data_IF_372830587228
#
_entry.id   IF_372830587228
#
_cell.length_a   1.000
_cell.length_b   1.000
_cell.length_c   1.000
_cell.angle_alpha   90.00
_cell.angle_beta   90.00
_cell.angle_gamma   90.00
#
_symmetry.space_group_name_H-M   'P 1'
#
loop_
_entity.id
_entity.type
_entity.pdbx_description
1 polymer ?
#
# COMPACT_ATOMS: atom_id res chain seq x y z
N UNK A 1 14.18 29.62 8.19
CA UNK A 1 13.78 28.24 7.58
C UNK A 1 13.00 28.07 6.97
N UNK A 2 12.82 27.25 6.63
CA UNK A 2 12.56 27.18 4.83
C UNK A 2 11.36 26.22 5.03
N UNK A 3 10.75 26.29 3.53
CA UNK A 3 9.82 25.65 3.24
C UNK A 3 10.03 23.75 3.36
N UNK A 4 11.43 23.52 2.92
CA UNK A 4 11.75 21.94 3.17
C UNK A 4 11.79 21.62 4.59
N UNK A 5 11.98 22.24 5.70
CA UNK A 5 12.24 21.82 6.95
C UNK A 5 10.79 21.83 7.18
N UNK A 6 9.63 22.60 7.09
CA UNK A 6 8.48 22.55 7.45
C UNK A 6 7.91 21.60 6.92
N UNK A 7 8.24 21.17 5.63
CA UNK A 7 7.22 19.87 4.18
C UNK A 7 8.26 18.91 5.25
N UNK A 8 9.36 18.29 6.11
CA UNK A 8 9.88 17.20 6.92
C UNK A 8 9.21 17.11 8.11
N UNK A 9 8.27 17.90 8.57
CA UNK A 9 7.49 18.09 9.54
C UNK A 9 5.85 17.16 9.21
N UNK A 10 5.40 17.44 7.99
CA UNK A 10 4.15 17.55 7.79
C UNK A 10 3.75 16.40 6.19
N UNK A 11 5.45 15.86 6.05
CA UNK A 11 5.18 14.79 5.10
C UNK A 11 6.04 13.88 5.42
N UNK A 12 6.20 12.30 5.39
CA UNK A 12 7.08 11.19 5.43
C UNK A 12 7.86 11.86 3.71
N UNK A 13 8.83 10.55 3.64
CA UNK A 13 9.58 10.71 2.40
C UNK A 13 9.52 9.62 1.57
N UNK A 14 9.98 9.53 0.48
CA UNK A 14 9.55 8.56 -0.74
C UNK A 14 10.06 7.35 -0.26
N UNK A 15 11.59 7.19 0.52
CA UNK A 15 11.89 6.20 1.38
C UNK A 15 11.19 5.60 2.15
N UNK A 16 11.00 6.33 3.29
CA UNK A 16 9.88 6.09 4.69
C UNK A 16 8.80 5.67 3.96
N UNK A 17 8.24 5.83 2.81
CA UNK A 17 6.80 4.87 2.43
C UNK A 17 7.27 3.73 1.77
N UNK A 18 8.32 4.13 0.87
CA UNK A 18 8.44 2.64 0.66
C UNK A 18 9.39 1.06 1.61
N UNK A 19 9.71 1.87 2.64
CA UNK A 19 10.04 0.95 4.03
C UNK A 19 8.42 0.20 4.28
N UNK A 20 7.71 1.33 4.22
CA UNK A 20 6.36 0.73 5.10
C UNK A 20 5.42 -0.10 3.95
N UNK A 21 6.06 0.00 2.96
CA UNK A 21 4.92 -1.09 2.13
C UNK A 21 5.75 -1.71 2.02
N UNK A 22 7.30 -2.14 2.01
CA UNK A 22 7.84 -3.52 2.20
C UNK A 22 7.62 -4.12 3.60
N UNK A 23 7.34 -3.30 4.64
CA UNK A 23 6.83 -3.73 5.73
C UNK A 23 5.62 -4.44 5.70
N UNK A 24 4.01 -3.70 5.35
CA UNK A 24 2.99 -4.65 4.84
C UNK A 24 3.16 -5.34 3.24
N UNK A 25 3.94 -5.61 2.58
CA UNK A 25 4.20 -7.16 2.41
C UNK A 25 4.55 -7.93 2.44
N UNK A 26 6.06 -7.16 3.59
CA UNK A 26 6.64 -8.85 3.98
C UNK A 26 5.77 -9.57 5.02
N UNK A 27 4.69 -8.96 5.45
CA UNK A 27 3.55 -9.66 6.38
C UNK A 27 2.92 -10.75 5.49
N UNK A 28 2.90 -10.36 4.63
CA UNK A 28 2.01 -11.28 3.20
C UNK A 28 3.24 -12.27 3.15
N UNK A 29 4.48 -12.15 3.12
CA UNK A 29 5.30 -12.98 2.86
C UNK A 29 5.22 -14.30 3.99
N UNK A 30 4.95 -13.78 5.26
CA UNK A 30 4.71 -14.54 6.37
C UNK A 30 3.79 -15.66 6.25
N UNK A 31 2.34 -15.64 5.44
CA UNK A 31 1.71 -16.05 5.72
C UNK A 31 2.67 -17.64 5.49
N UNK A 32 1.54 -18.77 5.76
CA UNK A 32 1.82 -19.83 5.15
C UNK A 32 1.72 -20.53 3.44
N UNK A 33 2.38 -21.04 2.84
CA UNK A 33 2.22 -21.42 2.05
C UNK A 33 0.56 -21.81 1.45
N UNK A 34 -0.16 -22.57 2.07
CA UNK A 34 -1.62 -22.64 1.87
C UNK A 34 -2.59 -21.57 1.99
N UNK A 35 -1.91 -21.03 3.08
CA UNK A 35 -2.69 -19.70 3.31
C UNK A 35 -2.56 -18.63 1.89
N UNK A 36 -1.49 -18.45 1.77
CA UNK A 36 -1.43 -17.70 0.77
C UNK A 36 -1.89 -18.23 -1.09
N UNK A 37 -1.83 -19.44 -0.64
CA UNK A 37 -2.43 -20.08 -2.73
C UNK A 37 -4.14 -20.13 -1.81
N UNK A 38 -4.40 -20.16 -0.81
CA UNK A 38 -6.38 -20.09 -0.76
C UNK A 38 -6.49 -18.42 -0.54
N UNK A 39 -5.66 -17.32 -0.28
CA UNK A 39 -6.25 -15.87 -0.17
C UNK A 39 -5.79 -15.13 -0.99
N UNK A 40 -4.54 -15.37 -1.84
CA UNK A 40 -3.78 -14.68 -2.82
C UNK A 40 -3.74 -15.00 -4.16
N UNK A 41 -4.56 -14.20 -5.07
CA UNK A 41 -4.07 -14.06 -6.70
C UNK A 41 -3.27 -13.36 -7.04
N UNK A 42 -2.76 -13.54 -8.41
CA UNK A 42 -1.58 -12.68 -8.84
C UNK A 42 -2.57 -11.42 -9.51
N UNK A 43 -2.16 -10.35 -8.74
CA UNK A 43 -2.74 -9.21 -8.91
C UNK A 43 -1.09 -8.09 -8.80
N UNK A 44 -1.65 -7.12 -9.93
CA UNK A 44 -0.65 -5.89 -9.67
C UNK A 44 -1.27 -4.76 -8.79
N UNK A 45 -0.41 -4.49 -8.26
CA UNK A 45 -0.83 -3.51 -7.03
C UNK A 45 -0.12 -2.26 -7.49
N UNK A 46 -0.74 -1.00 -7.35
CA UNK A 46 -0.01 0.28 -6.94
C UNK A 46 -0.70 0.83 -5.57
N UNK A 47 0.12 1.69 -5.26
CA UNK A 47 -0.15 2.42 -4.26
C UNK A 47 0.18 4.03 -4.48
N UNK A 48 -0.48 5.01 -4.74
CA UNK A 48 -0.13 6.36 -5.24
C UNK A 48 -0.73 7.37 -3.72
N UNK A 49 1.01 7.85 -3.48
CA UNK A 49 0.80 8.28 -2.38
C UNK A 49 0.85 9.89 -3.01
N UNK A 50 -0.48 10.82 -2.66
CA UNK A 50 -0.93 12.24 -3.35
C UNK A 50 0.07 13.39 -2.75
N UNK A 51 0.60 13.32 -1.89
CA UNK A 51 1.46 14.49 -1.11
C UNK A 51 2.84 14.43 -2.17
N UNK A 52 3.18 12.99 -2.24
CA UNK A 52 4.58 13.01 -2.85
C UNK A 52 4.64 13.12 -3.98
N UNK A 53 3.54 12.86 -4.55
CA UNK A 53 3.41 12.91 -6.16
C UNK A 53 4.04 11.72 -7.18
N UNK A 54 3.92 10.68 -6.45
CA UNK A 54 4.65 9.09 -6.66
C UNK A 54 3.76 8.27 -6.33
N UNK A 55 3.74 6.73 -7.50
CA UNK A 55 3.43 5.91 -6.97
C UNK A 55 4.04 4.56 -7.09
N UNK A 56 3.94 3.54 -5.80
CA UNK A 56 4.83 2.42 -5.54
C UNK A 56 3.89 1.27 -6.19
N UNK A 57 4.92 0.54 -6.89
CA UNK A 57 4.14 -0.53 -7.59
C UNK A 57 4.93 -1.93 -7.21
N UNK A 58 4.01 -2.36 -7.27
CA UNK A 58 4.09 -3.98 -7.10
C UNK A 58 3.19 -5.37 -7.00
N UNK A 59 3.80 -6.45 -7.36
CA UNK A 59 2.93 -7.49 -7.98
C UNK A 59 3.04 -9.09 -6.97
N UNK A 60 1.96 -9.00 -6.69
CA UNK A 60 1.13 -10.00 -5.24
C UNK A 60 0.78 -11.65 -6.28
N UNK A 61 0.98 -12.30 -5.13
CA UNK A 61 0.38 -13.83 -5.54
C UNK A 61 0.82 -14.92 -4.27
N UNK A 62 0.56 -15.94 -5.07
CA UNK A 62 0.64 -16.99 -3.79
C UNK A 62 1.97 -17.03 -3.57
N UNK A 63 2.84 -16.96 -4.03
CA UNK A 63 4.47 -16.83 -3.58
C UNK A 63 4.98 -15.42 -2.88
N UNK A 64 4.13 -14.94 -2.53
CA UNK A 64 3.94 -13.79 -1.42
C UNK A 64 4.12 -12.03 -2.80
N UNK A 65 4.89 -11.05 -2.44
CA UNK A 65 4.95 -10.42 -3.03
C UNK A 65 6.44 -9.80 -3.47
N UNK A 66 6.28 -9.26 -4.97
CA UNK A 66 7.27 -8.99 -5.46
C UNK A 66 8.20 -7.91 -4.94
N UNK A 67 8.90 -7.36 -5.69
CA UNK A 67 9.76 -6.14 -5.09
C UNK A 67 8.88 -4.92 -5.36
N UNK A 68 9.36 -3.71 -4.87
CA UNK A 68 8.52 -2.31 -4.67
C UNK A 68 8.87 -1.80 -5.11
N UNK A 69 8.70 -1.06 -6.55
CA UNK A 69 9.34 -0.41 -7.78
C UNK A 69 8.41 1.30 -7.25
N UNK A 70 8.90 1.94 -7.83
CA UNK A 70 8.35 3.50 -7.17
C UNK A 70 8.42 3.97 -9.10
N UNK A 71 7.16 5.15 -9.65
CA UNK A 71 7.24 6.03 -10.41
C UNK A 71 6.76 7.11 -9.97
N UNK A 72 6.91 8.70 -11.21
CA UNK A 72 5.99 9.47 -10.38
C UNK A 72 4.84 9.71 -11.52
N UNK A 73 3.70 10.19 -10.70
CA UNK A 73 2.64 10.43 -11.19
C UNK A 73 1.95 9.29 -10.59
N UNK A 74 0.99 9.20 -11.90
CA UNK A 74 -0.17 7.83 -11.70
C UNK A 74 0.54 6.73 -12.17
N UNK A 75 1.49 6.07 -12.35
CA UNK A 75 2.05 5.68 -13.18
C UNK A 75 0.94 4.13 -13.80
N UNK A 76 1.41 3.28 -14.21
CA UNK A 76 0.83 2.31 -15.22
C UNK A 76 -0.41 1.68 -14.64
N UNK A 77 -1.44 1.17 -15.19
CA UNK A 77 -2.70 0.61 -14.63
C UNK A 77 -2.27 -0.93 -13.92
N UNK A 78 -3.19 -0.78 -12.85
CA UNK A 78 -3.55 -2.14 -11.80
C UNK A 78 -4.95 -2.47 -11.46
N UNK A 79 -4.60 -3.37 -11.23
CA UNK A 79 -5.88 -4.28 -10.45
C UNK A 79 -6.34 -3.91 -9.40
N UNK A 80 -5.44 -3.75 -8.26
CA UNK A 80 -5.99 -3.05 -7.48
C UNK A 80 -4.89 -2.20 -7.14
N UNK A 81 -5.78 -0.76 -6.45
CA UNK A 81 -5.13 0.66 -6.43
C UNK A 81 -5.19 1.29 -5.18
N UNK A 82 -4.47 1.53 -4.54
CA UNK A 82 -4.50 2.30 -3.22
C UNK A 82 -3.77 3.55 -3.62
N UNK A 83 -4.86 4.83 -2.80
CA UNK A 83 -4.96 6.28 -2.60
C UNK A 83 -4.73 6.61 -1.27
N UNK A 84 -3.31 7.22 -1.09
CA UNK A 84 -3.41 7.52 0.45
C UNK A 84 -2.07 9.27 0.06
N UNK A 85 -2.04 9.40 1.94
CA UNK A 85 -1.03 10.27 1.81
C UNK A 85 0.28 9.54 2.67
N UNK A 86 1.11 10.27 2.69
CA UNK A 86 2.51 9.46 3.07
C UNK A 86 2.40 9.19 4.78
N UNK A 87 1.66 10.20 5.49
CA UNK A 87 1.53 9.86 6.84
C UNK A 87 0.95 9.07 7.53
N UNK A 88 -0.26 8.61 6.38
CA UNK A 88 -1.28 7.54 6.37
C UNK A 88 -0.88 6.20 6.16
N UNK A 89 -0.24 6.76 5.58
CA UNK A 89 0.88 5.19 4.79
C UNK A 89 1.41 4.35 5.85
N UNK A 90 2.48 5.44 6.63
CA UNK A 90 3.20 5.14 7.42
C UNK A 90 2.50 4.61 9.04
N UNK A 91 1.48 4.68 9.18
CA UNK A 91 0.84 4.86 9.96
C UNK A 91 0.01 3.71 9.93
N UNK A 92 -0.45 3.33 9.02
CA UNK A 92 -0.65 2.11 8.72
C UNK A 92 -0.10 0.86 8.73
N UNK A 93 1.33 0.97 8.01
CA UNK A 93 2.45 0.17 8.55
C UNK A 93 2.87 0.26 9.94
N UNK A 94 2.43 0.91 10.79
CA UNK A 94 2.96 1.00 12.32
C UNK A 94 1.89 -0.29 12.75
N UNK A 95 0.76 0.56 12.18
CA UNK A 95 -0.50 -0.50 13.26
C UNK A 95 -1.35 -0.72 12.68
N UNK A 96 -1.80 -2.16 11.94
CA UNK A 96 -2.36 -2.41 10.78
C UNK A 96 -3.69 -2.76 11.53
N UNK A 97 -3.99 -2.64 12.27
CA UNK A 97 -5.59 -2.32 12.78
C UNK A 97 -5.94 -1.32 12.14
N UNK A 98 -4.85 -0.04 12.00
CA UNK A 98 -5.43 1.00 12.04
C UNK A 98 -5.98 0.77 10.25
N UNK A 99 -5.73 -0.07 9.32
CA UNK A 99 -5.93 -0.21 7.80
C UNK A 99 -7.67 0.04 7.63
N UNK A 100 -8.43 -0.56 8.50
CA UNK A 100 -10.04 -0.66 8.39
C UNK A 100 -10.63 0.50 8.16
N UNK A 101 -10.33 1.67 9.58
CA UNK A 101 -10.72 2.58 9.86
C UNK A 101 -10.39 3.70 9.22
N UNK A 102 -8.92 3.51 8.69
CA UNK A 102 -8.45 4.71 7.18
C UNK A 102 -9.04 4.26 5.96
N UNK A 103 -9.89 3.29 5.52
CA UNK A 103 -10.62 3.20 4.59
C UNK A 103 -12.16 3.50 4.72
N UNK A 104 -12.24 3.11 5.69
CA UNK A 104 -13.51 3.98 6.38
C UNK A 104 -13.79 5.18 6.45
N UNK A 105 -12.63 5.77 7.01
CA UNK A 105 -12.92 7.10 7.02
C UNK A 105 -12.60 8.09 5.65
N UNK A 106 -12.01 7.19 4.50
CA UNK A 106 -11.87 8.00 3.29
C UNK A 106 -10.02 8.39 3.36
N UNK A 107 -9.53 7.90 4.39
CA UNK A 107 -7.62 8.45 4.60
C UNK A 107 -7.54 7.60 3.29
N UNK A 108 -7.81 6.46 2.95
CA UNK A 108 -7.10 5.50 2.29
C UNK A 108 -8.40 4.95 1.33
N UNK A 109 -8.26 5.19 -0.29
CA UNK A 109 -9.23 4.78 -0.86
C UNK A 109 -8.11 3.62 -1.45
N UNK A 110 -9.48 2.42 -1.97
CA UNK A 110 -9.20 1.35 -2.54
C UNK A 110 -10.06 1.34 -3.83
N UNK A 111 -9.46 0.94 -5.21
CA UNK A 111 -10.42 0.52 -6.11
C UNK A 111 -9.98 -0.51 -6.71
N UNK A 112 -10.52 -1.49 -6.50
CA UNK A 112 -10.24 -2.78 -6.96
C UNK A 112 -12.06 -3.55 -8.06
N UNK A 113 -11.86 -4.81 -8.37
CA UNK A 113 -13.23 -5.58 -8.79
C UNK A 113 -13.97 -6.05 -7.14
N UNK A 114 -14.98 -6.00 -7.21
CA UNK A 114 -15.61 -6.47 -6.19
C UNK A 114 -15.05 -8.01 -5.40
N UNK A 115 -14.78 -8.61 -6.41
CA UNK A 115 -14.14 -9.89 -5.93
C UNK A 115 -12.45 -9.44 -5.21
N UNK A 116 -11.63 -8.73 -5.84
CA UNK A 116 -10.79 -8.42 -5.44
C UNK A 116 -10.73 -7.72 -4.16
N UNK A 117 -12.00 -6.67 -3.60
CA UNK A 117 -12.24 -6.06 -2.24
C UNK A 117 -12.85 -7.24 -1.28
N UNK A 118 -13.75 -8.01 -1.72
CA UNK A 118 -13.92 -9.25 -0.59
C UNK A 118 -12.58 -9.88 -0.59
N UNK A 119 -12.28 -10.24 -1.50
CA UNK A 119 -10.64 -11.16 -0.76
C UNK A 119 -10.22 -10.04 0.47
N UNK A 120 -9.68 -8.80 -0.19
CA UNK A 120 -9.12 -8.02 0.91
C UNK A 120 -9.38 -7.76 2.22
N UNK A 121 -10.93 -8.02 2.34
CA UNK A 121 -11.47 -8.11 3.31
C UNK A 121 -11.26 -8.93 4.20
N UNK A 122 -11.69 -10.13 3.63
CA UNK A 122 -10.85 -11.64 4.58
C UNK A 122 -9.52 -11.44 4.93
N UNK A 123 -8.51 -10.65 4.44
CA UNK A 123 -6.91 -10.84 5.14
C UNK A 123 -7.02 -9.71 6.41
N UNK A 124 -7.94 -8.55 6.39
CA UNK A 124 -8.09 -8.03 7.29
C UNK A 124 -8.77 -8.91 9.08
#
# INVERSE_FOLDING_TARGET
>A
MDAVWEARWTMATAEECRKALETLTGRLSEMGPEDRAAHLVDRDISCRVTDLGLTFLTRLGSGGAGPVTETTGGGPPAQVRFTTKSDDLLTIAADPGSFARAWLTGRLKIEASVFDLLRLRKLL
#
